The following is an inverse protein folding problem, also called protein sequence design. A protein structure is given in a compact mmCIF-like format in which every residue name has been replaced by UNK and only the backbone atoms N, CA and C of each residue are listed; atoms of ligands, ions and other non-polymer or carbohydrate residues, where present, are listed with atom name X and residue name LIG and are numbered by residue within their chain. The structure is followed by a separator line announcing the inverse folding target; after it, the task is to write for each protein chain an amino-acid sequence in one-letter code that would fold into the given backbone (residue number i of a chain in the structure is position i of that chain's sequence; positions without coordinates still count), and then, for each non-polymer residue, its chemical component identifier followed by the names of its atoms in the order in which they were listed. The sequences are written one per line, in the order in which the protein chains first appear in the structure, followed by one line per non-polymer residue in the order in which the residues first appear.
data_IF_632121222661
#
_entry.id   IF_632121222661
#
_cell.length_a   1.000
_cell.length_b   1.000
_cell.length_c   1.000
_cell.angle_alpha   90.00
_cell.angle_beta   90.00
_cell.angle_gamma   90.00
#
_symmetry.space_group_name_H-M   'P 1'
#
loop_
_entity.id
_entity.type
_entity.pdbx_description
1 polymer ?
#
# COMPACT_ATOMS: atom_id res chain seq x y z
N UNK A 1 -10.81 -23.50 -2.03
CA UNK A 1 -9.92 -23.54 -0.40
C UNK A 1 -9.93 -22.47 -0.19
N UNK A 2 -10.87 -21.30 0.99
CA UNK A 2 -10.47 -19.78 0.81
C UNK A 2 -9.25 -20.07 2.20
N UNK A 3 -8.15 -19.51 2.20
CA UNK A 3 -7.31 -19.18 2.80
C UNK A 3 -7.40 -18.49 4.17
N UNK A 4 -7.87 -18.74 5.29
CA UNK A 4 -7.79 -18.06 6.20
C UNK A 4 -6.84 -17.10 6.84
N UNK A 5 -6.79 -16.04 6.28
CA UNK A 5 -5.99 -15.07 6.90
C UNK A 5 -5.90 -14.61 8.40
N UNK A 6 -4.86 -15.72 9.65
CA UNK A 6 -5.05 -14.58 10.76
C UNK A 6 -4.90 -13.16 10.92
N UNK A 7 -5.97 -12.32 10.96
CA UNK A 7 -6.14 -11.43 10.93
C UNK A 7 -5.37 -10.64 12.38
N UNK A 8 -3.32 -10.38 12.07
CA UNK A 8 -2.62 -9.72 12.59
C UNK A 8 -2.64 -8.41 11.71
N UNK A 9 -3.22 -7.23 12.34
CA UNK A 9 -3.72 -5.82 11.23
C UNK A 9 -1.84 -5.77 11.27
N UNK A 10 -1.27 -6.02 10.19
CA UNK A 10 0.06 -5.19 9.84
C UNK A 10 0.07 -4.30 10.63
N UNK A 11 1.75 -3.67 10.96
CA UNK A 11 1.71 -2.33 11.82
C UNK A 11 2.36 -1.69 10.77
N UNK A 12 1.86 -1.09 10.25
CA UNK A 12 2.23 -0.34 8.93
C UNK A 12 2.70 1.42 8.96
N UNK A 13 4.27 1.39 8.66
CA UNK A 13 5.07 3.31 9.12
C UNK A 13 3.54 3.90 8.39
N UNK A 14 3.84 5.17 9.22
CA UNK A 14 2.74 6.54 8.95
C UNK A 14 2.15 6.62 6.95
N UNK A 15 3.48 6.84 6.23
CA UNK A 15 3.90 6.58 4.55
C UNK A 15 3.25 5.54 4.17
N UNK A 16 3.29 4.34 4.86
CA UNK A 16 2.35 3.02 3.92
C UNK A 16 0.97 3.05 4.25
N UNK A 17 0.56 3.48 5.71
CA UNK A 17 -0.92 3.72 5.57
C UNK A 17 -1.46 4.64 4.82
N UNK A 18 -0.41 5.92 4.41
CA UNK A 18 -1.38 7.06 3.14
C UNK A 18 -1.49 6.18 2.02
N UNK A 19 -0.53 5.83 1.73
CA UNK A 19 -0.53 4.90 0.06
C UNK A 19 -1.70 3.77 0.12
N UNK A 20 -1.92 2.95 1.14
CA UNK A 20 -3.23 2.02 1.87
C UNK A 20 -4.01 2.59 1.43
N UNK A 21 -4.52 3.80 1.94
CA UNK A 21 -5.62 4.77 2.19
C UNK A 21 -5.70 5.32 0.95
N UNK A 22 -4.71 5.55 -0.17
CA UNK A 22 -5.29 5.83 -1.75
C UNK A 22 -5.44 5.18 -2.60
N UNK A 23 -4.61 3.89 -2.16
CA UNK A 23 -5.00 2.72 -2.91
C UNK A 23 -6.36 1.84 -2.49
N UNK A 24 -7.21 2.05 -1.64
CA UNK A 24 -8.46 1.60 -0.69
C UNK A 24 -9.24 2.59 -1.60
N UNK A 25 -9.11 4.18 -1.75
CA UNK A 25 -10.06 5.13 -2.58
C UNK A 25 -9.76 4.60 -3.99
N UNK A 26 -9.26 3.71 -4.31
CA UNK A 26 -9.36 3.21 -6.13
C UNK A 26 -8.05 4.37 -6.70
N UNK A 27 -7.65 5.16 -6.11
CA UNK A 27 -6.37 5.97 -7.18
C UNK A 27 -5.68 5.45 -7.37
N UNK A 28 -5.12 5.92 -8.93
CA UNK A 28 -3.71 5.18 -9.90
C UNK A 28 -2.94 5.25 -9.12
N UNK A 29 -1.35 4.59 -9.47
CA UNK A 29 -0.22 4.96 -8.93
C UNK A 29 0.32 6.85 -9.49
N UNK A 30 -0.79 7.33 -10.31
CA UNK A 30 -0.28 8.66 -11.14
C UNK A 30 -0.56 9.10 -9.66
N UNK A 31 -1.84 9.36 -10.02
CA UNK A 31 -2.62 10.50 -8.53
C UNK A 31 -1.75 9.62 -7.55
N UNK A 32 -1.08 8.92 -6.95
CA UNK A 32 -0.47 8.33 -5.67
C UNK A 32 0.84 9.24 -5.63
N UNK A 33 1.59 9.63 -6.69
CA UNK A 33 2.35 9.98 -7.11
C UNK A 33 2.45 11.31 -6.38
N UNK A 34 1.15 12.08 -7.06
CA UNK A 34 0.87 13.60 -7.03
C UNK A 34 0.45 13.98 -5.46
N UNK A 35 -0.16 12.98 -5.49
CA UNK A 35 -0.55 13.30 -3.43
C UNK A 35 0.25 13.12 -2.76
N UNK A 36 1.10 12.04 -2.87
CA UNK A 36 2.11 12.30 -1.89
C UNK A 36 3.71 12.61 -2.10
N UNK A 37 3.81 13.66 -2.93
CA UNK A 37 4.75 14.37 -3.62
C UNK A 37 6.13 13.28 -4.57
N UNK A 38 5.90 12.45 -4.52
CA UNK A 38 6.84 11.12 -4.90
C UNK A 38 7.08 10.84 -6.14
N UNK A 39 8.06 10.25 -6.63
CA UNK A 39 8.05 9.97 -7.95
C UNK A 39 7.13 8.88 -8.67
N UNK A 40 6.82 8.59 -9.50
CA UNK A 40 5.69 7.53 -10.17
C UNK A 40 6.28 5.91 -10.06
N UNK A 41 7.79 6.25 -10.40
CA UNK A 41 8.16 4.62 -9.80
C UNK A 41 8.26 4.68 -8.43
N UNK A 42 8.29 5.42 -7.42
CA UNK A 42 8.00 4.95 -6.20
C UNK A 42 7.12 4.88 -5.79
N UNK A 43 5.88 5.59 -6.19
CA UNK A 43 4.66 4.59 -5.98
C UNK A 43 4.37 3.64 -6.74
N UNK A 44 4.80 3.39 -7.89
CA UNK A 44 4.09 2.22 -8.71
C UNK A 44 4.68 0.88 -7.56
N UNK A 45 5.88 1.30 -6.80
CA UNK A 45 6.74 0.20 -5.84
C UNK A 45 6.04 0.20 -4.93
N UNK A 46 5.18 0.78 -4.23
CA UNK A 46 4.59 1.13 -2.76
C UNK A 46 3.62 0.84 -3.08
N UNK A 47 2.22 0.58 -4.18
CA UNK A 47 1.39 -0.04 -4.94
C UNK A 47 1.64 -1.42 -5.14
N UNK A 48 2.44 -2.16 -5.61
CA UNK A 48 2.68 -3.55 -5.71
C UNK A 48 3.19 -4.30 -4.50
N UNK A 49 4.28 -3.60 -3.54
CA UNK A 49 4.31 -3.92 -2.57
C UNK A 49 3.35 -4.06 -1.45
N UNK A 50 2.41 -3.19 -1.38
CA UNK A 50 1.56 -3.06 -0.25
C UNK A 50 0.27 -4.24 -1.00
N UNK A 51 -0.17 -3.52 -2.15
CA UNK A 51 -0.92 -4.69 -2.61
C UNK A 51 -0.96 -6.55 -2.39
N UNK A 52 0.27 -6.57 -2.37
CA UNK A 52 0.35 -8.41 -2.25
C UNK A 52 0.20 -8.59 -0.42
N UNK A 53 -0.39 -9.52 -0.19
CA UNK A 53 -0.74 -9.69 1.63
C UNK A 53 0.45 -10.25 1.73
N UNK A 54 0.68 -10.03 2.52
CA UNK A 54 2.73 -10.66 4.07
C UNK A 54 3.19 -9.49 3.98
N UNK A 55 3.05 -8.09 3.25
CA UNK A 55 4.31 -7.12 3.72
C UNK A 55 4.39 -6.65 5.02
N UNK A 56 4.24 -6.98 6.24
CA UNK A 56 4.28 -6.54 7.20
C UNK A 56 5.68 -6.46 7.53
N UNK A 57 6.10 -4.96 7.79
CA UNK A 57 7.21 -4.64 8.10
C UNK A 57 7.25 -4.64 9.56
N UNK A 58 8.00 -5.53 10.89
CA UNK A 58 8.07 -5.57 12.03
C UNK A 58 8.93 -4.20 12.82
#
# INVERSE_FOLDING_TARGET
MRRGAGTATPVWSAREREVLDLIARGKTNGEIAEALGISFATALKWSSLLAAPGYARA
#
